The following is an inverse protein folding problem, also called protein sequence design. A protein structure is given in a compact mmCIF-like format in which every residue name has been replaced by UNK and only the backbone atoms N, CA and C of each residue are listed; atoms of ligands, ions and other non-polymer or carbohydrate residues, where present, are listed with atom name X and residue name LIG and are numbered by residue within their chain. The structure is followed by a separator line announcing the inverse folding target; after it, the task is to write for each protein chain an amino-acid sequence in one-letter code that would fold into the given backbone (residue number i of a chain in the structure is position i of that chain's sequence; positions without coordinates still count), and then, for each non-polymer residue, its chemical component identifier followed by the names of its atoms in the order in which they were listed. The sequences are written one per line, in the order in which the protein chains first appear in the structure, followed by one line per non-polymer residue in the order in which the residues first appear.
data_IF_503280942183
#
_entry.id   IF_503280942183
#
_cell.length_a   1.000
_cell.length_b   1.000
_cell.length_c   1.000
_cell.angle_alpha   90.00
_cell.angle_beta   90.00
_cell.angle_gamma   90.00
#
_symmetry.space_group_name_H-M   'P 1'
#
loop_
_entity.id
_entity.type
_entity.pdbx_description
1 polymer ?
#
# COMPACT_ATOMS: atom_id res chain seq x y z
N UNK A 1 -19.68 27.98 -22.82
CA UNK A 1 -19.54 27.81 -21.64
C UNK A 1 -18.88 26.36 -21.23
N UNK A 2 -18.76 25.43 -21.82
CA UNK A 2 -18.33 24.27 -21.37
C UNK A 2 -17.09 24.10 -20.97
N UNK A 3 -16.02 24.68 -21.19
CA UNK A 3 -14.75 24.79 -21.34
C UNK A 3 -14.47 25.55 -20.03
N UNK A 4 -15.15 26.46 -19.37
CA UNK A 4 -14.44 26.56 -18.01
C UNK A 4 -14.61 25.48 -16.63
N UNK A 5 -15.89 24.89 -17.07
CA UNK A 5 -15.96 23.57 -15.86
C UNK A 5 -14.80 22.70 -15.75
N UNK A 6 -14.55 22.36 -16.97
CA UNK A 6 -12.88 21.10 -17.37
C UNK A 6 -11.96 21.75 -16.57
N UNK A 7 -11.76 23.08 -17.04
CA UNK A 7 -10.51 23.19 -16.28
C UNK A 7 -10.52 23.54 -15.00
N UNK A 8 -11.77 24.26 -14.22
CA UNK A 8 -12.20 23.79 -12.89
C UNK A 8 -11.65 22.54 -12.23
N UNK A 9 -12.45 21.26 -12.80
CA UNK A 9 -12.35 19.94 -12.64
C UNK A 9 -10.50 19.88 -12.11
N UNK A 10 -9.99 19.90 -13.64
CA UNK A 10 -8.72 19.83 -13.59
C UNK A 10 -7.73 20.58 -12.80
N UNK A 11 -7.87 21.77 -12.41
CA UNK A 11 -7.26 22.38 -11.07
C UNK A 11 -7.88 22.10 -10.08
N UNK A 12 -8.78 21.39 -9.39
CA UNK A 12 -8.96 20.69 -8.77
C UNK A 12 -8.39 19.75 -8.05
N UNK A 13 -8.54 18.90 -9.13
CA UNK A 13 -7.29 17.63 -9.29
C UNK A 13 -5.89 17.68 -9.41
N UNK A 14 -5.47 18.37 -9.85
CA UNK A 14 -4.32 19.26 -9.69
C UNK A 14 -3.56 19.26 -8.22
N UNK A 15 -4.54 20.09 -7.49
CA UNK A 15 -4.39 20.65 -6.09
C UNK A 15 -4.58 19.34 -5.24
N UNK A 16 -5.51 18.50 -5.57
CA UNK A 16 -5.23 17.35 -4.73
C UNK A 16 -4.34 16.80 -4.84
N UNK A 17 -3.53 16.21 -6.22
CA UNK A 17 -2.72 15.59 -6.24
C UNK A 17 -1.89 16.18 -5.65
N UNK A 18 -1.08 17.56 -5.59
CA UNK A 18 0.59 17.73 -5.20
C UNK A 18 -0.07 17.72 -3.52
N UNK A 19 -1.18 18.12 -3.05
CA UNK A 19 -1.50 17.72 -1.63
C UNK A 19 -1.05 16.27 -1.23
N UNK A 20 -1.54 15.22 -2.00
CA UNK A 20 -1.15 14.13 -1.63
C UNK A 20 0.26 13.63 -1.69
N UNK A 21 0.83 14.33 -2.78
CA UNK A 21 2.56 14.39 -2.57
C UNK A 21 3.24 14.66 -1.19
N UNK A 22 2.42 16.06 -1.29
CA UNK A 22 3.10 16.80 0.19
C UNK A 22 3.25 16.03 1.17
N UNK A 23 1.66 15.25 1.49
CA UNK A 23 1.45 15.00 2.62
C UNK A 23 1.98 13.52 2.87
N UNK A 24 2.22 12.47 1.86
CA UNK A 24 2.56 11.07 1.57
C UNK A 24 3.74 11.11 2.90
N UNK A 25 4.84 11.76 3.06
CA UNK A 25 6.32 11.71 3.93
C UNK A 25 5.71 12.15 5.01
N UNK A 26 4.33 12.85 5.27
CA UNK A 26 4.27 12.65 6.42
C UNK A 26 3.26 11.96 7.25
N UNK A 27 2.56 11.30 6.37
CA UNK A 27 1.58 10.10 6.89
C UNK A 27 2.90 8.71 6.83
N UNK A 28 3.69 8.37 6.50
CA UNK A 28 4.67 7.49 6.41
C UNK A 28 5.39 7.99 7.98
N UNK A 29 6.02 8.81 8.35
CA UNK A 29 6.33 9.54 9.48
C UNK A 29 5.27 8.94 11.16
N UNK A 30 4.39 9.33 10.81
CA UNK A 30 2.65 8.71 11.88
C UNK A 30 3.05 7.38 11.76
N UNK A 31 2.99 6.65 10.74
CA UNK A 31 2.88 5.09 10.70
C UNK A 31 4.11 4.80 11.53
N UNK A 32 5.83 5.37 10.97
CA UNK A 32 6.37 4.80 11.61
C UNK A 32 6.68 4.51 13.27
N UNK A 33 6.30 6.21 13.32
CA UNK A 33 6.00 6.50 15.35
C UNK A 33 5.17 5.30 15.91
N UNK A 34 3.66 4.99 14.79
CA UNK A 34 2.83 3.46 15.48
C UNK A 34 3.51 2.37 15.82
N UNK A 35 4.77 2.20 14.70
CA UNK A 35 4.97 0.94 14.83
C UNK A 35 6.23 0.69 15.41
N UNK A 36 6.74 1.23 15.78
CA UNK A 36 7.86 1.52 16.83
C UNK A 36 9.54 0.92 16.26
N UNK A 37 10.30 0.31 16.81
CA UNK A 37 11.48 -0.12 16.59
C UNK A 37 11.39 -1.23 15.64
N UNK A 38 12.15 -1.02 14.77
CA UNK A 38 12.09 -2.10 13.09
C UNK A 38 13.08 -3.25 13.88
N UNK A 39 12.51 -4.52 14.00
CA UNK A 39 13.28 -5.93 14.33
C UNK A 39 13.63 -6.33 12.84
N UNK A 40 12.89 -6.81 12.14
CA UNK A 40 13.57 -7.41 10.83
C UNK A 40 13.20 -6.21 9.47
N UNK A 41 14.13 -5.76 8.94
CA UNK A 41 13.94 -5.46 7.60
C UNK A 41 13.78 -6.58 6.35
N UNK A 42 12.25 -5.68 5.59
CA UNK A 42 12.31 -6.90 4.39
C UNK A 42 12.97 -5.91 3.61
N UNK A 43 13.24 -7.08 1.90
CA UNK A 43 13.72 -6.93 0.96
C UNK A 43 13.00 -5.51 0.40
N UNK A 44 13.69 -4.79 -0.53
CA UNK A 44 12.87 -3.74 -0.90
C UNK A 44 11.89 -4.13 -2.26
N UNK A 45 10.64 -3.85 -2.84
CA UNK A 45 10.49 -4.45 -3.88
C UNK A 45 10.67 -3.74 -5.36
N UNK A 46 10.30 -3.82 -6.27
CA UNK A 46 10.56 -3.31 -7.54
C UNK A 46 9.36 -2.32 -7.57
N UNK A 47 9.51 -1.11 -7.76
CA UNK A 47 8.43 0.19 -7.18
C UNK A 47 8.52 1.08 -8.64
N UNK A 48 9.39 0.43 -9.40
CA UNK A 48 8.89 1.26 -11.35
C UNK A 48 7.51 1.39 -11.29
N UNK A 49 6.83 0.47 -11.29
CA UNK A 49 5.05 0.21 -12.07
C UNK A 49 4.34 1.77 -10.98
N UNK A 50 5.16 1.57 -9.86
CA UNK A 50 4.16 2.75 -8.86
C UNK A 50 4.69 4.52 -9.45
N UNK A 51 5.52 4.42 -9.71
CA UNK A 51 6.38 5.34 -10.04
C UNK A 51 5.47 5.91 -11.47
N UNK A 52 5.26 5.08 -12.17
CA UNK A 52 5.02 4.88 -13.56
C UNK A 52 3.21 5.52 -13.94
N UNK A 53 2.85 4.70 -12.62
CA UNK A 53 1.54 5.24 -12.07
C UNK A 53 1.10 6.62 -11.90
N UNK A 54 1.96 7.01 -10.67
CA UNK A 54 2.29 8.43 -10.38
C UNK A 54 2.30 9.37 -11.50
N UNK A 55 3.50 9.30 -12.52
CA UNK A 55 3.41 9.56 -13.64
C UNK A 55 2.69 10.16 -14.59
N UNK A 56 1.86 9.22 -15.00
CA UNK A 56 0.63 8.48 -15.73
C UNK A 56 -0.44 9.94 -15.40
N UNK A 57 -1.01 9.45 -14.17
CA UNK A 57 -1.74 10.21 -13.10
C UNK A 57 -1.44 11.60 -13.26
N UNK A 58 0.13 12.26 -13.18
CA UNK A 58 0.32 13.61 -13.54
C UNK A 58 -0.23 13.84 -15.26
N UNK A 59 0.17 12.90 -15.82
CA UNK A 59 -0.23 13.24 -17.62
C UNK A 59 -1.39 13.78 -17.62
N UNK A 60 -2.62 12.37 -17.31
CA UNK A 60 -3.68 12.36 -17.67
C UNK A 60 -4.51 13.65 -16.82
N UNK A 61 -4.06 14.26 -15.55
CA UNK A 61 -4.78 15.74 -15.19
C UNK A 61 -4.15 16.74 -15.96
N UNK A 62 -3.00 16.80 -16.80
CA UNK A 62 -2.19 17.60 -17.37
C UNK A 62 -3.12 17.55 -19.20
N UNK A 63 -3.93 16.57 -19.18
CA UNK A 63 -4.54 16.73 -20.50
C UNK A 63 -5.63 16.67 -20.56
N UNK A 64 -6.11 17.03 -18.80
CA UNK A 64 -7.91 17.21 -18.76
C UNK A 64 -7.88 18.57 -19.20
N UNK A 65 -6.76 19.21 -18.43
CA UNK A 65 -6.97 21.06 -18.79
C UNK A 65 -7.22 21.78 -20.05
N UNK A 66 -6.25 20.70 -21.16
CA UNK A 66 -6.54 20.99 -22.43
C UNK A 66 -7.75 20.29 -23.39
N UNK A 67 -8.08 18.99 -23.19
CA UNK A 67 -9.03 18.49 -23.65
C UNK A 67 -10.43 18.59 -22.99
N UNK A 68 -11.74 18.72 -23.66
CA UNK A 68 -12.79 19.18 -23.53
C UNK A 68 -14.10 18.20 -23.55
N UNK A 69 -13.48 17.43 -22.59
CA UNK A 69 -14.33 15.98 -22.20
C UNK A 69 -15.64 15.63 -21.74
N UNK A 70 -16.29 17.08 -21.56
CA UNK A 70 -17.54 17.51 -20.44
C UNK A 70 -17.63 16.92 -19.45
N UNK A 71 -18.46 17.67 -18.21
CA UNK A 71 -18.30 17.64 -16.73
C UNK A 71 -18.12 16.42 -16.38
N UNK A 72 -19.00 15.40 -16.62
CA UNK A 72 -19.23 14.36 -16.35
C UNK A 72 -18.04 13.27 -16.27
N UNK A 73 -17.06 13.21 -17.80
CA UNK A 73 -16.25 12.02 -17.91
C UNK A 73 -14.64 13.01 -17.42
N UNK A 74 -14.44 14.59 -17.16
CA UNK A 74 -13.32 14.90 -16.59
C UNK A 74 -13.59 14.89 -15.13
N UNK A 75 -14.68 14.52 -14.55
CA UNK A 75 -14.64 14.16 -12.88
C UNK A 75 -14.28 12.22 -12.93
N UNK A 76 -14.72 11.75 -13.47
CA UNK A 76 -14.37 10.21 -13.46
C UNK A 76 -12.76 10.03 -13.92
N UNK A 77 -12.06 10.59 -14.86
CA UNK A 77 -10.80 10.70 -15.20
C UNK A 77 -9.94 11.35 -14.19
N UNK A 78 -10.71 12.34 -13.56
CA UNK A 78 -9.73 13.13 -12.53
C UNK A 78 -9.70 12.66 -11.34
N UNK A 79 -11.14 11.46 -11.00
CA UNK A 79 -10.86 10.99 -9.91
C UNK A 79 -10.43 9.21 -9.85
N UNK A 80 -9.86 8.66 -11.31
CA UNK A 80 -9.04 7.59 -11.95
C UNK A 80 -7.86 8.15 -11.36
N UNK A 81 -7.19 9.40 -11.45
CA UNK A 81 -5.97 9.89 -12.02
C UNK A 81 -5.33 9.94 -10.10
N UNK A 82 -6.41 10.82 -9.42
CA UNK A 82 -6.25 11.03 -8.14
C UNK A 82 -5.68 9.83 -6.98
N UNK A 83 -6.90 8.99 -7.81
CA UNK A 83 -6.63 7.23 -6.60
C UNK A 83 -5.71 6.85 -6.88
N UNK A 84 -5.19 6.78 -8.53
CA UNK A 84 -3.61 6.14 -8.41
C UNK A 84 -2.95 7.04 -8.23
N UNK A 85 -2.99 8.32 -7.87
CA UNK A 85 -1.64 9.13 -7.18
C UNK A 85 -1.57 8.38 -5.98
N UNK A 86 -2.45 8.18 -5.44
CA UNK A 86 -2.76 8.06 -3.75
C UNK A 86 -2.21 6.26 -3.60
N UNK A 87 -2.57 5.65 -4.54
CA UNK A 87 -2.49 4.18 -4.34
C UNK A 87 -0.60 4.32 -4.70
N UNK A 88 0.13 4.57 -5.74
CA UNK A 88 1.21 4.77 -6.18
C UNK A 88 2.18 5.51 -5.00
N UNK A 89 1.65 6.47 -4.64
CA UNK A 89 2.81 7.33 -3.54
C UNK A 89 2.91 6.78 -2.16
N UNK A 90 1.60 5.89 -1.70
CA UNK A 90 2.19 5.30 -0.57
C UNK A 90 2.72 3.92 -0.90
N UNK A 91 2.61 3.28 -1.73
CA UNK A 91 3.38 2.42 -2.07
C UNK A 91 4.85 2.80 -1.95
N UNK A 92 4.93 3.57 -2.82
CA UNK A 92 7.03 3.99 -3.46
C UNK A 92 7.30 4.56 -1.63
N UNK A 93 6.32 5.56 -0.97
CA UNK A 93 6.95 5.48 0.23
C UNK A 93 7.20 4.60 1.39
N UNK A 94 6.21 3.74 1.45
CA UNK A 94 6.25 2.65 2.45
C UNK A 94 7.51 1.39 2.44
N UNK A 95 7.59 1.22 0.46
CA UNK A 95 8.58 0.57 0.32
C UNK A 95 9.45 0.30 1.07
N UNK A 96 10.11 2.14 1.10
CA UNK A 96 11.48 2.16 1.51
C UNK A 96 11.34 1.42 3.30
N UNK A 97 10.05 1.53 3.75
CA UNK A 97 9.99 1.41 5.21
C UNK A 97 9.32 -0.02 5.50
N UNK A 98 9.53 -1.05 4.58
CA UNK A 98 8.98 -2.13 4.61
C UNK A 98 9.80 -3.27 5.77
N UNK A 99 8.82 -3.38 6.69
CA UNK A 99 9.92 -4.65 7.65
C UNK A 99 8.46 -4.80 8.54
N UNK A 100 9.34 -5.90 9.63
CA UNK A 100 8.43 -6.57 11.15
C UNK A 100 9.23 -5.38 11.87
N UNK A 101 8.13 -4.53 12.80
CA UNK A 101 8.18 -3.70 13.97
C UNK A 101 7.92 -4.24 14.84
N UNK A 102 8.16 -3.46 16.35
CA UNK A 102 7.65 -4.07 17.48
C UNK A 102 6.54 -4.48 17.78
N UNK A 103 5.44 -2.98 16.98
CA UNK A 103 3.72 -2.97 17.10
C UNK A 103 2.87 -3.59 15.66
N UNK A 104 4.10 -3.88 14.77
CA UNK A 104 3.33 -4.40 13.89
C UNK A 104 4.46 -4.61 12.53
N UNK A 105 3.60 -4.89 11.51
CA UNK A 105 3.94 -5.24 10.19
C UNK A 105 3.43 -3.95 8.74
N UNK A 106 4.86 -3.51 8.15
CA UNK A 106 4.59 -2.92 7.10
C UNK A 106 4.88 -3.62 5.88
N UNK A 107 3.99 -3.84 5.09
CA UNK A 107 4.55 -4.63 3.50
C UNK A 107 3.54 -4.50 2.98
N UNK A 108 3.64 -4.50 1.48
CA UNK A 108 3.09 -3.79 0.26
C UNK A 108 2.30 -2.84 0.54
N UNK A 109 2.88 -1.47 1.04
CA UNK A 109 2.40 -0.24 0.96
C UNK A 109 1.18 0.02 2.35
N UNK A 110 1.33 -1.33 3.44
CA UNK A 110 -0.14 -0.94 4.14
C UNK A 110 1.04 -1.17 5.60
N UNK A 111 0.44 -0.37 6.56
CA UNK A 111 0.76 -0.98 8.36
C UNK A 111 -0.51 -1.55 8.97
N UNK A 112 0.28 -2.77 9.30
CA UNK A 112 -0.91 -3.65 10.19
C UNK A 112 -0.35 -3.94 12.01
N UNK A 113 -1.00 -3.50 12.45
CA UNK A 113 -0.73 -3.48 14.20
C UNK A 113 -0.44 -5.24 14.69
N UNK A 114 0.49 -5.55 15.22
CA UNK A 114 0.10 -6.64 15.63
C UNK A 114 -1.15 -7.31 17.06
N UNK A 115 -1.75 -6.46 17.40
CA UNK A 115 -2.96 -6.59 17.88
C UNK A 115 -4.12 -7.23 16.85
N UNK A 116 -3.50 -6.35 15.79
CA UNK A 116 -4.87 -6.97 14.84
C UNK A 116 -5.06 -8.16 14.45
N UNK A 117 -4.08 -8.90 14.71
CA UNK A 117 -3.44 -10.43 14.11
C UNK A 117 -4.29 -11.11 14.85
N UNK A 118 -5.14 -12.07 14.69
CA UNK A 118 -5.47 -13.36 15.31
C UNK A 118 -4.88 -14.65 15.20
N UNK A 119 -4.86 -14.57 13.41
CA UNK A 119 -4.04 -16.00 13.66
C UNK A 119 -3.41 -15.71 12.34
N UNK A 120 -2.41 -16.82 12.24
CA UNK A 120 -1.54 -16.91 11.29
C UNK A 120 -1.87 -18.34 10.05
N UNK A 121 -2.55 -18.19 9.13
CA UNK A 121 -2.56 -19.31 8.38
C UNK A 121 -1.38 -19.97 7.55
N UNK A 122 -1.12 -20.79 7.71
CA UNK A 122 0.10 -21.85 7.41
C UNK A 122 -0.38 -22.43 5.99
N UNK A 123 0.07 -21.17 5.07
CA UNK A 123 -0.16 -22.58 3.63
C UNK A 123 0.29 -23.50 3.06
N UNK A 124 0.57 -24.38 4.37
CA UNK A 124 0.53 -25.84 3.75
C UNK A 124 -0.24 -26.68 3.87
N UNK A 125 -1.25 -25.92 4.75
CA UNK A 125 -2.38 -26.99 4.63
C UNK A 125 -3.54 -26.65 4.11
N UNK A 126 -3.26 -25.98 2.73
CA UNK A 126 -4.11 -25.69 1.50
C UNK A 126 -3.98 -26.58 0.44
N UNK A 127 -4.61 -27.80 0.35
CA UNK A 127 -4.76 -28.64 -0.68
C UNK A 127 -4.70 -28.03 -2.30
N UNK A 128 -4.56 -26.52 -1.96
CA UNK A 128 -4.30 -26.29 -3.78
C UNK A 128 -3.08 -26.40 -4.25
N UNK A 129 -3.20 -26.75 -5.61
CA UNK A 129 -1.89 -26.94 -6.35
C UNK A 129 -0.59 -26.06 -6.78
N UNK A 130 -1.18 -24.63 -5.93
CA UNK A 130 0.06 -23.64 -6.56
C UNK A 130 0.57 -23.53 -5.08
N UNK A 131 1.97 -24.12 -4.39
CA UNK A 131 2.04 -23.81 -3.07
C UNK A 131 2.99 -22.68 -3.10
N UNK A 132 2.23 -21.00 -2.84
CA UNK A 132 2.94 -19.96 -2.79
C UNK A 132 4.25 -19.96 -1.33
N UNK A 133 5.34 -20.35 -1.50
CA UNK A 133 6.11 -20.99 -0.76
C UNK A 133 6.77 -19.40 -0.02
N UNK A 134 6.47 -18.52 -0.29
CA UNK A 134 6.75 -17.13 -0.36
C UNK A 134 6.12 -16.09 0.91
N UNK A 135 4.94 -16.49 0.88
CA UNK A 135 3.45 -15.76 1.88
C UNK A 135 3.02 -16.36 3.24
N UNK A 136 2.83 -15.05 3.59
CA UNK A 136 2.32 -15.03 5.12
C UNK A 136 0.61 -14.43 5.08
N UNK A 137 0.08 -15.53 5.32
CA UNK A 137 -1.39 -14.82 5.20
C UNK A 137 -2.08 -15.39 6.58
N UNK A 138 -2.36 -13.35 7.38
CA UNK A 138 -2.60 -13.01 8.79
C UNK A 138 -4.18 -12.88 8.47
N UNK A 139 -4.90 -13.45 9.46
CA UNK A 139 -6.33 -13.06 9.61
C UNK A 139 -6.35 -11.80 10.72
N UNK A 140 -7.28 -10.92 10.25
CA UNK A 140 -7.24 -9.93 11.12
C UNK A 140 -8.80 -9.68 11.28
N UNK A 141 -9.16 -9.11 12.23
CA UNK A 141 -10.42 -8.29 12.69
C UNK A 141 -11.14 -7.99 12.06
N UNK A 142 -10.40 -6.55 11.14
CA UNK A 142 -11.22 -5.31 10.55
C UNK A 142 -11.13 -5.40 8.98
N UNK A 143 -9.99 -6.46 8.79
CA UNK A 143 -9.71 -6.52 7.50
C UNK A 143 -9.83 -7.61 6.57
N UNK A 144 -10.21 -8.92 7.57
CA UNK A 144 -10.32 -10.34 6.94
C UNK A 144 -8.81 -10.84 6.86
N UNK A 145 -8.82 -11.27 6.07
CA UNK A 145 -6.95 -12.47 5.46
C UNK A 145 -6.21 -10.86 4.94
N UNK A 146 -4.95 -11.10 5.37
CA UNK A 146 -4.24 -10.17 4.92
C UNK A 146 -3.41 -11.02 4.14
N UNK A 147 -2.39 -10.92 2.73
CA UNK A 147 -1.29 -11.64 2.55
C UNK A 147 -0.38 -10.93 2.40
N UNK A 148 0.62 -11.20 2.91
CA UNK A 148 1.90 -10.47 3.15
C UNK A 148 2.81 -11.85 2.29
N UNK A 149 3.63 -11.07 0.66
CA UNK A 149 4.56 -11.29 -0.18
C UNK A 149 5.99 -11.22 0.08
N UNK A 150 6.34 -12.20 0.46
CA UNK A 150 8.25 -11.90 0.64
C UNK A 150 8.90 -12.35 -0.46
N UNK A 151 10.37 -11.94 -0.50
CA UNK A 151 11.15 -12.20 -2.04
C UNK A 151 11.43 -13.44 -1.61
N UNK A 152 12.50 -13.79 -0.50
CA UNK A 152 12.75 -14.90 -0.19
C UNK A 152 12.45 -15.69 0.71
N UNK A 153 11.71 -16.99 0.92
CA UNK A 153 11.57 -17.89 1.93
C UNK A 153 12.38 -17.98 3.50
N UNK A 154 14.03 -17.54 3.24
CA UNK A 154 14.31 -17.41 4.65
C UNK A 154 13.71 -16.15 5.52
N UNK A 155 13.37 -15.09 4.25
CA UNK A 155 12.70 -13.73 5.35
C UNK A 155 11.17 -13.99 5.64
N UNK A 156 10.80 -14.54 5.09
CA UNK A 156 9.14 -15.30 5.16
C UNK A 156 9.58 -15.90 6.50
N UNK A 157 10.56 -17.05 6.62
CA UNK A 157 10.32 -18.01 8.08
C UNK A 157 11.00 -17.09 8.82
N UNK A 158 12.35 -16.23 9.14
CA UNK A 158 12.20 -15.28 9.93
C UNK A 158 11.52 -14.11 10.27
N UNK A 159 10.67 -13.73 9.60
CA UNK A 159 9.17 -12.69 10.06
C UNK A 159 8.37 -13.88 10.76
N UNK A 160 7.73 -14.95 10.77
CA UNK A 160 6.84 -15.78 11.06
C UNK A 160 7.46 -16.44 12.45
N UNK A 161 8.92 -16.73 12.82
CA UNK A 161 9.24 -16.66 14.05
C UNK A 161 9.31 -16.05 14.77
N UNK A 162 9.68 -14.57 14.49
CA UNK A 162 9.44 -13.43 15.06
C UNK A 162 8.27 -13.01 15.88
N UNK A 163 7.20 -12.78 14.38
CA UNK A 163 5.75 -12.66 15.13
C UNK A 163 4.85 -13.61 16.30
N UNK A 164 5.78 -14.76 16.06
CA UNK A 164 5.30 -15.85 17.23
C UNK A 164 5.66 -15.78 18.44
N UNK A 165 7.33 -15.49 18.51
CA UNK A 165 7.78 -14.39 19.75
C UNK A 165 7.04 -13.59 20.53
N UNK A 166 6.82 -12.53 19.64
CA UNK A 166 6.22 -11.12 19.63
C UNK A 166 4.79 -11.30 20.15
N UNK A 167 4.15 -12.40 19.52
CA UNK A 167 2.57 -12.83 19.91
C UNK A 167 2.45 -13.95 20.29
N UNK A 168 3.05 -15.02 21.50
CA UNK A 168 2.81 -16.28 21.27
C UNK A 168 1.23 -17.19 21.19
N UNK A 169 0.47 -15.81 21.61
CA UNK A 169 -1.29 -16.53 21.43
C UNK A 169 -1.56 -16.92 19.82
N UNK A 170 -0.35 -16.16 19.15
CA UNK A 170 -1.28 -16.55 17.38
C UNK A 170 -1.04 -18.10 17.49
N UNK A 171 -2.34 -18.47 16.98
CA UNK A 171 -2.36 -20.04 16.34
C UNK A 171 -1.91 -19.71 14.87
N UNK A 172 -1.47 -21.36 15.20
CA UNK A 172 -1.21 -21.95 13.85
C UNK A 172 -2.56 -22.99 13.21
N UNK A 173 -3.33 -22.36 12.12
CA UNK A 173 -4.48 -22.60 11.23
C UNK A 173 -4.00 -23.92 10.37
#
# INVERSE_FOLDING_TARGET
MYSINNQFVAICAGIIFLIVIVTSPLRVKLVLKKAGEIKIRFTKKNIVLQYFIVVVSAVIIALLYFRNLGLLNSVIVSAVAVLGTVMGTEEIVLNGCSGLYENGIIANGRFLGIQEIYCIADDSSASCEIRYTNRISVQTEKRGIVNFSFITEEERTAVFEELIKIKPSLKKY
#
